data_IF_035744229895
#
_entry.id   IF_035744229895
#
_cell.length_a   1.000
_cell.length_b   1.000
_cell.length_c   1.000
_cell.angle_alpha   90.00
_cell.angle_beta   90.00
_cell.angle_gamma   90.00
#
_symmetry.space_group_name_H-M   'P 1'
#
loop_
_entity.id
_entity.type
_entity.pdbx_description
1 polymer ?
#
# COMPACT_ATOMS: atom_id res chain seq x y z
N UNK A 1 2.83 -19.49 -17.67
CA UNK A 1 3.45 -19.48 -16.72
C UNK A 1 3.16 -17.41 -16.36
N UNK A 2 3.70 -17.24 -16.74
CA UNK A 2 4.15 -15.80 -16.55
C UNK A 2 3.38 -14.76 -16.21
N UNK A 3 2.02 -14.74 -17.21
CA UNK A 3 0.69 -14.24 -17.22
C UNK A 3 0.22 -13.99 -16.05
N UNK A 4 -0.16 -15.43 -15.23
CA UNK A 4 -0.23 -15.75 -14.35
C UNK A 4 -0.02 -15.03 -13.31
N UNK A 5 1.53 -14.93 -13.11
CA UNK A 5 2.74 -14.54 -12.23
C UNK A 5 2.25 -13.33 -11.83
N UNK A 6 2.60 -12.10 -12.63
CA UNK A 6 2.17 -10.88 -13.45
C UNK A 6 0.62 -10.30 -13.08
N UNK A 7 0.23 -11.53 -13.29
CA UNK A 7 -1.82 -11.49 -12.52
C UNK A 7 -1.96 -11.02 -11.01
N UNK A 8 -1.39 -11.94 -10.83
CA UNK A 8 -1.09 -12.62 -9.30
C UNK A 8 -0.47 -10.93 -8.36
N UNK A 9 1.15 -10.22 -8.85
CA UNK A 9 1.50 -9.39 -8.22
C UNK A 9 1.16 -8.12 -8.59
N UNK A 10 -0.07 -8.45 -9.36
CA UNK A 10 -0.63 -7.08 -9.98
C UNK A 10 -1.81 -6.71 -8.36
N UNK A 11 -2.72 -7.82 -8.56
CA UNK A 11 -3.54 -8.26 -7.39
C UNK A 11 -3.20 -7.84 -5.92
N UNK A 12 -2.12 -8.84 -5.99
CA UNK A 12 -1.74 -8.39 -4.40
C UNK A 12 -1.02 -7.40 -3.98
N UNK A 13 -0.61 -6.50 -5.49
CA UNK A 13 0.05 -5.06 -5.16
C UNK A 13 -1.39 -3.91 -4.67
N UNK A 14 -2.56 -4.26 -5.65
CA UNK A 14 -3.72 -3.69 -4.97
C UNK A 14 -4.44 -3.57 -3.92
N UNK A 15 -4.34 -5.01 -3.34
CA UNK A 15 -4.84 -5.43 -2.42
C UNK A 15 -4.38 -4.78 -0.98
N UNK A 16 -2.94 -4.84 -1.23
CA UNK A 16 -2.33 -4.40 0.01
C UNK A 16 -2.04 -3.19 0.34
N UNK A 17 -1.80 -2.17 -0.97
CA UNK A 17 -1.75 -0.51 -0.98
C UNK A 17 -3.74 -0.29 -0.37
N UNK A 18 -4.55 -1.15 -0.33
CA UNK A 18 -6.13 -0.86 0.09
C UNK A 18 -6.16 -1.29 1.47
N UNK A 19 -4.87 -2.58 1.95
CA UNK A 19 -4.74 -2.56 3.43
C UNK A 19 -4.20 -1.76 4.06
N UNK A 20 -3.25 -1.18 3.67
CA UNK A 20 -2.56 0.09 4.18
C UNK A 20 -3.64 1.29 4.45
N UNK A 21 -4.26 1.45 3.22
CA UNK A 21 -5.53 2.77 3.74
C UNK A 21 -6.32 2.39 4.99
N UNK A 22 -6.68 1.11 5.17
CA UNK A 22 -7.21 0.05 5.85
C UNK A 22 -6.64 0.90 7.60
N UNK A 23 -5.58 0.38 7.39
CA UNK A 23 -4.90 0.39 8.67
C UNK A 23 -4.24 2.20 8.80
N UNK A 24 -3.95 3.09 8.14
CA UNK A 24 -4.15 4.47 8.09
C UNK A 24 -5.07 4.74 9.26
N UNK A 25 -6.55 4.78 8.37
CA UNK A 25 -7.81 5.25 8.86
C UNK A 25 -8.16 4.49 10.38
N UNK A 26 -7.63 3.42 10.97
CA UNK A 26 -7.58 2.26 12.10
C UNK A 26 -6.70 3.52 12.68
N UNK A 27 -5.73 3.40 12.77
CA UNK A 27 -4.57 4.30 13.40
C UNK A 27 -4.95 5.65 13.52
N UNK A 28 -5.80 6.63 12.64
CA UNK A 28 -6.46 7.38 13.50
C UNK A 28 -7.76 7.66 14.45
N UNK A 29 -8.79 6.52 13.89
CA UNK A 29 -10.03 6.02 14.80
C UNK A 29 -8.98 5.75 16.40
N UNK A 30 -7.98 5.39 16.60
CA UNK A 30 -7.33 4.75 17.62
C UNK A 30 -6.78 6.20 18.08
N UNK A 31 -5.89 6.67 17.43
CA UNK A 31 -5.61 8.37 17.90
C UNK A 31 -6.00 8.91 18.54
N UNK A 32 -7.73 9.25 17.79
CA UNK A 32 -8.87 9.97 18.40
C UNK A 32 -9.09 9.19 19.31
N UNK A 33 -9.42 8.15 19.83
CA UNK A 33 -10.26 7.52 21.18
C UNK A 33 -9.00 7.81 22.17
N UNK A 34 -7.63 7.66 21.77
CA UNK A 34 -6.86 7.92 22.55
C UNK A 34 -6.60 9.33 23.19
N UNK A 35 -6.84 10.20 22.69
CA UNK A 35 -6.49 12.06 22.37
C UNK A 35 -7.86 11.96 23.37
N UNK A 36 -9.02 11.75 23.26
CA UNK A 36 -10.04 11.73 23.81
C UNK A 36 -10.00 10.91 25.29
N UNK A 37 -9.27 10.01 25.50
CA UNK A 37 -9.32 9.01 27.11
C UNK A 37 -7.76 9.72 27.58
N UNK A 38 -7.36 10.50 27.08
CA UNK A 38 -5.44 10.96 27.90
C UNK A 38 -5.41 12.54 27.87
N UNK A 39 -6.06 13.10 27.08
CA UNK A 39 -5.57 14.64 27.26
C UNK A 39 -6.60 15.31 27.46
N UNK A 40 -7.89 15.52 27.20
CA UNK A 40 -9.02 16.69 26.84
C UNK A 40 -8.61 17.43 25.88
N UNK A 41 -7.11 18.11 25.19
CA UNK A 41 -6.51 18.83 24.35
C UNK A 41 -4.95 17.65 24.21
N UNK A 42 -4.74 16.90 23.49
CA UNK A 42 -4.32 17.54 21.99
C UNK A 42 -3.06 17.23 22.00
N UNK A 43 -2.70 16.47 21.41
CA UNK A 43 -1.62 15.90 20.00
C UNK A 43 -1.05 14.51 20.24
N UNK A 44 -1.77 13.97 19.34
CA UNK A 44 -1.01 12.21 18.88
C UNK A 44 -1.46 12.32 17.42
N UNK A 45 0.23 12.68 17.17
CA UNK A 45 0.90 12.28 16.45
C UNK A 45 1.37 10.87 15.69
N UNK A 46 0.14 9.79 15.62
CA UNK A 46 0.62 8.53 15.20
C UNK A 46 0.29 8.83 13.89
N UNK A 47 1.19 9.05 12.83
CA UNK A 47 0.38 9.73 11.34
C UNK A 47 2.03 9.88 10.89
N UNK A 48 3.37 8.73 10.79
CA UNK A 48 4.01 8.73 9.64
C UNK A 48 3.71 8.09 9.07
N UNK A 49 2.97 8.30 7.93
CA UNK A 49 2.60 8.02 6.07
C UNK A 49 3.68 6.87 5.85
N UNK A 50 3.46 5.74 5.29
CA UNK A 50 4.70 4.88 5.01
C UNK A 50 5.78 5.43 4.09
N UNK A 51 7.07 4.37 4.66
CA UNK A 51 8.15 5.27 4.48
C UNK A 51 8.00 5.36 3.03
N UNK A 52 9.06 6.68 2.05
CA UNK A 52 8.82 6.38 1.28
C UNK A 52 9.62 5.74 0.30
N UNK A 53 9.97 4.55 0.92
CA UNK A 53 10.76 3.55 -0.05
C UNK A 53 9.60 2.37 -0.12
N UNK A 54 8.26 2.31 0.71
CA UNK A 54 7.22 1.51 0.35
C UNK A 54 6.45 2.03 -1.03
N UNK A 55 6.27 3.60 -1.24
CA UNK A 55 5.81 3.63 -2.49
C UNK A 55 6.64 3.57 -3.27
N UNK A 56 8.27 3.65 -3.27
CA UNK A 56 8.92 3.15 -4.52
C UNK A 56 8.93 2.06 -5.21
N UNK A 57 8.63 0.70 -3.73
CA UNK A 57 8.74 -0.85 -4.16
C UNK A 57 7.15 -0.76 -4.98
N UNK A 58 5.96 -0.40 -4.21
CA UNK A 58 4.86 -0.18 -5.10
C UNK A 58 4.94 -0.13 -6.33
N UNK A 59 5.38 0.96 -6.50
CA UNK A 59 5.33 1.27 -8.10
C UNK A 59 6.55 0.21 -9.07
N UNK A 60 7.80 -0.23 -8.32
CA UNK A 60 8.39 -0.84 -9.34
C UNK A 60 7.47 -2.44 -9.11
N UNK A 61 6.74 -2.62 -8.20
CA UNK A 61 6.24 -3.98 -8.46
C UNK A 61 4.35 -3.89 -9.87
N UNK A 62 4.36 -2.91 -10.09
CA UNK A 62 3.20 -2.21 -10.61
C UNK A 62 4.03 -2.07 -12.28
N UNK A 63 5.40 -1.80 -12.06
CA UNK A 63 6.03 -1.78 -13.48
C UNK A 63 6.31 -3.23 -14.13
N UNK A 64 6.87 -4.28 -12.83
CA UNK A 64 7.08 -5.21 -13.24
C UNK A 64 5.85 -6.43 -13.21
N UNK A 65 4.61 -6.05 -12.84
CA UNK A 65 3.20 -6.86 -13.23
C UNK A 65 3.35 -7.06 -14.34
N UNK A 66 2.95 -5.19 -14.83
CA UNK A 66 2.39 -4.76 -16.17
C UNK A 66 3.77 -5.43 -17.24
N UNK A 67 5.02 -5.57 -16.79
CA UNK A 67 5.94 -6.17 -18.12
C UNK A 67 5.66 -8.02 -18.03
N UNK A 68 5.57 -8.40 -17.47
CA UNK A 68 5.48 -9.52 -17.04
C UNK A 68 4.38 -10.35 -17.96
N UNK A 69 2.88 -8.96 -17.96
CA UNK A 69 1.96 -9.40 -18.74
C UNK A 69 2.15 -9.22 -20.35
N UNK A 70 3.22 -8.23 -20.85
CA UNK A 70 3.00 -8.40 -22.21
C UNK A 70 4.09 -9.41 -22.52
N UNK A 71 3.45 -9.95 -23.80
CA UNK A 71 3.75 -11.39 -24.84
C UNK A 71 4.85 -10.88 -25.09
N UNK A 72 5.37 -12.02 -25.40
CA UNK A 72 7.40 -11.93 -25.55
C UNK A 72 7.31 -11.59 -27.00
N UNK A 73 5.74 -12.25 -27.79
CA UNK A 73 5.90 -11.93 -29.56
C UNK A 73 6.06 -9.95 -29.61
N UNK A 74 5.69 -9.57 -28.79
CA UNK A 74 5.41 -8.18 -29.07
C UNK A 74 6.56 -7.15 -28.30
N UNK A 75 7.62 -8.29 -27.92
CA UNK A 75 9.03 -7.82 -27.41
C UNK A 75 10.04 -7.97 -28.17
N UNK A 76 9.75 -7.71 -29.64
CA UNK A 76 10.79 -8.26 -31.05
C UNK A 76 10.76 -6.84 -31.55
#
# INVERSE_FOLDING_TARGET
>A
MKKWIGLIILVQTILFGMLIVQLDKMTDTIAAVGAYIATNDGDLTWGGGLPVMDYVLFGILIIVGIFLLIPEEKLK
#
